data_IF_028972638274
#
_entry.id   IF_028972638274
#
_cell.length_a   1.000
_cell.length_b   1.000
_cell.length_c   1.000
_cell.angle_alpha   90.00
_cell.angle_beta   90.00
_cell.angle_gamma   90.00
#
_symmetry.space_group_name_H-M   'P 1'
#
loop_
_entity.id
_entity.type
_entity.pdbx_description
1 polymer ?
#
# COMPACT_ATOMS: atom_id res chain seq x y z
N UNK A 1 16.41 -1.10 -9.24
CA UNK A 1 15.60 -1.57 -10.14
C UNK A 1 15.07 -3.74 -9.32
N UNK A 2 16.27 -4.00 -9.46
CA UNK A 2 16.06 -5.49 -8.36
C UNK A 2 14.91 -5.12 -7.28
N UNK A 3 15.22 -4.13 -6.23
CA UNK A 3 14.72 -4.13 -4.84
C UNK A 3 12.95 -3.62 -5.71
N UNK A 4 13.08 -2.96 -6.19
CA UNK A 4 11.27 -2.81 -6.82
C UNK A 4 10.97 -3.43 -7.03
N UNK A 5 10.90 -4.99 -8.07
CA UNK A 5 10.91 -6.03 -8.13
C UNK A 5 10.27 -6.85 -7.14
N UNK A 6 11.44 -6.99 -6.05
CA UNK A 6 11.13 -7.68 -4.84
C UNK A 6 10.28 -7.26 -4.21
N UNK A 7 9.90 -5.70 -3.98
CA UNK A 7 8.48 -5.34 -3.24
C UNK A 7 7.61 -5.70 -4.06
N UNK A 8 7.44 -5.77 -5.20
CA UNK A 8 6.27 -6.01 -5.62
C UNK A 8 5.49 -7.17 -5.68
N UNK A 9 6.40 -8.17 -6.00
CA UNK A 9 6.53 -9.52 -5.65
C UNK A 9 5.79 -9.93 -4.08
N UNK A 10 6.49 -8.71 -3.05
CA UNK A 10 6.29 -9.71 -1.79
C UNK A 10 4.47 -8.61 -1.44
N UNK A 11 3.99 -7.74 -1.61
CA UNK A 11 2.91 -7.05 -2.30
C UNK A 11 1.92 -7.93 -2.61
N UNK A 12 2.51 -8.86 -3.72
CA UNK A 12 1.67 -9.14 -4.67
C UNK A 12 1.78 -10.95 -3.85
N UNK A 13 2.47 -11.41 -3.22
CA UNK A 13 2.42 -12.24 -2.73
C UNK A 13 1.18 -12.49 -1.57
N UNK A 14 1.47 -11.18 -0.68
CA UNK A 14 0.35 -11.01 0.91
C UNK A 14 -0.43 -10.63 0.20
N UNK A 15 -0.85 -10.09 -0.60
CA UNK A 15 -2.49 -9.33 -1.51
C UNK A 15 -3.01 -10.35 -1.71
N UNK A 16 -2.48 -11.45 -2.28
CA UNK A 16 -3.11 -12.95 -3.38
C UNK A 16 -3.03 -12.21 -4.78
N UNK A 17 -2.24 -11.23 -5.41
CA UNK A 17 -2.59 -10.93 -6.39
C UNK A 17 -1.77 -11.60 -7.86
N UNK A 18 -2.86 -11.73 -8.72
CA UNK A 18 -3.02 -12.90 -9.57
C UNK A 18 -2.81 -11.62 -10.72
N UNK A 19 -1.56 -12.46 -12.10
CA UNK A 19 -1.73 -11.85 -13.86
C UNK A 19 -3.43 -11.59 -14.00
N UNK A 20 -3.50 -10.92 -14.76
CA UNK A 20 -4.73 -10.09 -15.31
C UNK A 20 -5.50 -9.53 -14.58
N UNK A 21 -5.31 -9.62 -13.09
CA UNK A 21 -6.03 -8.87 -12.14
C UNK A 21 -6.19 -7.15 -12.63
N UNK A 22 -6.85 -6.39 -12.89
CA UNK A 22 -7.26 -5.61 -13.03
C UNK A 22 -7.04 -4.04 -12.06
N UNK A 23 -6.37 -3.54 -11.82
CA UNK A 23 -5.32 -2.34 -11.32
C UNK A 23 -5.36 -0.97 -11.49
N UNK A 24 -5.76 -0.10 -11.01
CA UNK A 24 -5.87 1.31 -10.72
C UNK A 24 -4.66 2.23 -10.62
N UNK A 25 -3.98 2.57 -10.80
CA UNK A 25 -3.38 3.78 -10.91
C UNK A 25 -3.71 5.24 -10.98
N UNK A 26 -3.84 6.21 -9.45
CA UNK A 26 -4.40 7.35 -9.65
C UNK A 26 -3.40 8.31 -8.94
N UNK A 27 -1.98 7.80 -9.00
CA UNK A 27 -1.05 8.49 -7.88
C UNK A 27 -0.17 8.99 -9.07
N UNK A 28 0.26 10.42 -9.18
CA UNK A 28 1.47 10.79 -10.16
C UNK A 28 2.64 10.17 -10.24
N UNK A 29 3.10 9.29 -11.71
CA UNK A 29 3.98 8.55 -11.89
C UNK A 29 5.29 9.03 -11.62
N UNK A 30 5.59 10.34 -11.39
CA UNK A 30 6.92 11.15 -11.21
C UNK A 30 7.34 10.60 -9.48
N UNK A 31 6.51 10.58 -8.36
CA UNK A 31 6.79 9.96 -7.24
C UNK A 31 7.17 8.49 -7.18
N UNK A 32 7.37 8.08 -6.51
CA UNK A 32 7.76 6.77 -5.95
C UNK A 32 6.40 5.90 -5.93
N UNK A 33 5.31 6.07 -5.53
CA UNK A 33 4.01 5.49 -4.91
C UNK A 33 3.51 5.20 -6.17
N UNK A 34 3.36 6.17 -7.13
CA UNK A 34 3.11 6.04 -8.64
C UNK A 34 3.85 4.99 -9.48
N UNK A 35 5.07 4.96 -9.43
CA UNK A 35 6.51 4.46 -10.42
C UNK A 35 6.18 2.93 -9.55
N UNK A 36 5.84 2.54 -8.54
CA UNK A 36 5.70 1.25 -7.60
C UNK A 36 4.11 0.65 -8.43
N UNK A 37 2.90 1.42 -8.62
CA UNK A 37 1.79 1.02 -9.20
C UNK A 37 2.71 0.56 -10.46
N UNK A 38 3.38 0.94 -11.37
CA UNK A 38 3.51 0.36 -12.55
C UNK A 38 4.28 -0.77 -12.68
N UNK A 39 5.10 -0.80 -11.55
CA UNK A 39 6.02 -1.34 -11.20
C UNK A 39 5.61 -3.42 -10.59
N UNK A 40 4.59 -2.64 -9.78
CA UNK A 40 4.12 -4.14 -10.00
C UNK A 40 3.23 -4.71 -10.61
N UNK A 41 2.31 -3.54 -11.33
CA UNK A 41 1.44 -4.14 -13.09
C UNK A 41 2.38 -4.96 -14.01
N UNK A 42 3.32 -4.38 -14.26
CA UNK A 42 4.84 -5.31 -14.90
C UNK A 42 4.94 -6.83 -14.32
N UNK A 43 5.58 -6.56 -12.87
CA UNK A 43 6.37 -7.66 -12.64
C UNK A 43 4.75 -8.56 -11.79
N UNK A 44 3.49 -8.42 -11.92
CA UNK A 44 2.99 -9.39 -11.62
C UNK A 44 1.78 -9.73 -12.73
N UNK A 45 1.98 -8.72 -13.76
CA UNK A 45 1.09 -9.15 -15.10
C UNK A 45 -0.44 -8.58 -14.71
N UNK A 46 -0.25 -7.65 -14.28
CA UNK A 46 -2.05 -6.79 -13.61
C UNK A 46 -2.00 -6.14 -15.07
N UNK A 47 -3.46 -5.87 -15.23
CA UNK A 47 -3.91 -4.97 -16.23
C UNK A 47 -4.25 -3.98 -15.42
N UNK A 48 -3.63 -2.61 -15.96
CA UNK A 48 -3.16 -1.37 -15.11
C UNK A 48 -4.07 -0.39 -16.01
N UNK A 49 -5.15 0.29 -15.66
CA UNK A 49 -5.41 1.61 -16.13
C UNK A 49 -5.05 2.69 -15.22
N UNK A 50 -4.68 3.46 -15.98
CA UNK A 50 -4.02 4.85 -15.31
C UNK A 50 -4.99 6.21 -15.50
N UNK A 51 -5.46 6.63 -14.57
CA UNK A 51 -5.70 7.51 -14.23
C UNK A 51 -5.38 9.25 -13.96
N UNK A 52 -5.81 10.27 -14.02
CA UNK A 52 -5.24 11.62 -13.53
C UNK A 52 -5.65 11.61 -11.89
N UNK A 53 -4.05 12.19 -11.69
CA UNK A 53 -4.61 12.35 -9.90
C UNK A 53 -5.71 13.48 -9.87
N UNK A 54 -6.36 12.54 -8.84
CA UNK A 54 -7.46 13.88 -8.32
C UNK A 54 -7.97 13.75 -6.89
N UNK A 55 -8.43 14.45 -6.31
CA UNK A 55 -8.93 14.30 -4.88
C UNK A 55 -10.01 13.10 -4.70
N UNK A 56 -10.35 12.85 -5.60
CA UNK A 56 -11.53 11.80 -5.52
C UNK A 56 -11.63 10.87 -6.28
N UNK A 57 -10.56 10.12 -6.56
CA UNK A 57 -10.13 9.27 -8.28
C UNK A 57 -10.94 7.98 -8.09
N UNK A 58 -11.92 7.94 -7.14
CA UNK A 58 -12.54 6.69 -7.46
C UNK A 58 -14.14 6.80 -7.90
N UNK A 59 -14.26 8.17 -7.80
CA UNK A 59 -15.73 8.93 -8.17
C UNK A 59 -15.57 8.08 -9.38
N UNK A 60 -17.60 7.95 -10.16
CA UNK A 60 -17.57 7.83 -11.31
C UNK A 60 -16.53 6.91 -12.20
N UNK A 61 -16.44 5.81 -11.57
CA UNK A 61 -15.38 4.30 -12.04
C UNK A 61 -16.92 4.01 -12.26
N UNK A 62 -16.89 3.25 -13.55
CA UNK A 62 -17.26 2.75 -14.60
C UNK A 62 -17.02 1.53 -14.20
N UNK A 63 -15.76 0.81 -13.80
CA UNK A 63 -15.32 -0.70 -13.79
C UNK A 63 -15.02 -1.39 -12.43
N UNK A 64 -14.73 -2.34 -12.03
CA UNK A 64 -14.31 -2.71 -10.63
C UNK A 64 -12.93 -2.88 -10.89
N UNK A 65 -12.02 -2.81 -10.05
CA UNK A 65 -10.59 -2.80 -9.85
C UNK A 65 -10.34 -4.00 -8.50
N UNK A 66 -9.59 -4.29 -9.11
CA UNK A 66 -8.92 -5.80 -7.59
C UNK A 66 -7.97 -4.83 -6.81
N UNK A 67 -7.20 -3.71 -7.59
CA UNK A 67 -5.97 -3.38 -6.61
C UNK A 67 -6.36 -2.08 -7.07
N UNK A 68 -5.80 -0.97 -6.13
CA UNK A 68 -5.53 0.45 -6.24
C UNK A 68 -4.74 0.57 -4.77
N UNK A 69 -3.68 2.13 -5.01
CA UNK A 69 -3.65 2.22 -4.01
C UNK A 69 -3.62 4.42 -3.95
N UNK A 70 -3.87 4.61 -2.98
CA UNK A 70 -4.10 6.14 -2.75
C UNK A 70 -3.12 6.91 -1.80
N UNK A 71 -3.31 7.74 -1.22
CA UNK A 71 -3.24 9.18 -0.63
C UNK A 71 -4.00 9.04 0.76
N UNK A 72 -4.37 9.17 1.63
CA UNK A 72 -5.17 9.14 2.91
C UNK A 72 -5.97 10.27 2.90
N UNK A 73 -5.30 11.91 1.81
CA UNK A 73 -6.46 12.34 1.60
C UNK A 73 -6.77 12.34 0.14
N UNK A 74 -6.69 11.37 -0.30
CA UNK A 74 -7.96 10.87 -1.62
C UNK A 74 -8.91 9.63 -1.50
N UNK A 75 -8.19 9.37 -0.23
CA UNK A 75 -9.19 8.22 0.55
C UNK A 75 -10.29 8.82 1.07
N UNK A 76 -9.50 9.59 2.03
CA UNK A 76 -11.23 10.84 2.83
C UNK A 76 -12.06 11.30 1.82
N UNK A 77 -11.67 11.94 0.89
CA UNK A 77 -12.28 12.42 -0.34
C UNK A 77 -13.03 11.39 -0.96
N UNK A 78 -13.13 9.89 -0.94
CA UNK A 78 -13.58 9.07 -1.63
C UNK A 78 -14.11 7.90 -0.85
N UNK A 79 -14.44 7.96 0.16
CA UNK A 79 -14.67 7.47 1.71
C UNK A 79 -15.48 6.38 0.79
N UNK A 80 -16.84 7.31 0.62
CA UNK A 80 -18.18 6.31 -0.20
C UNK A 80 -18.43 5.94 -1.51
N UNK A 81 -17.03 6.15 -2.19
CA UNK A 81 -17.07 5.68 -3.77
C UNK A 81 -16.42 4.37 -4.01
N UNK A 82 -16.19 3.31 -3.07
CA UNK A 82 -14.80 2.73 -2.69
C UNK A 82 -15.77 1.06 -3.72
N UNK A 83 -16.70 1.08 -3.31
CA UNK A 83 -17.67 0.07 -4.22
C UNK A 83 -16.98 -0.47 -5.35
N UNK A 84 -15.82 -0.25 -6.14
CA UNK A 84 -15.39 -1.20 -7.19
C UNK A 84 -13.75 -0.91 -7.05
N UNK A 85 -13.45 -0.90 -5.57
CA UNK A 85 -12.71 -1.36 -5.77
C UNK A 85 -11.77 -2.42 -4.43
N UNK A 86 -11.97 -3.73 -5.13
CA UNK A 86 -11.45 -4.87 -3.73
C UNK A 86 -10.38 -4.37 -2.63
N UNK A 87 -9.35 -4.08 -3.24
CA UNK A 87 -8.02 -4.18 -2.43
C UNK A 87 -7.38 -2.42 -2.52
N UNK A 88 -7.26 -2.09 -1.10
CA UNK A 88 -7.05 -0.88 -1.54
C UNK A 88 -5.38 -0.53 -0.55
N UNK A 89 -4.41 0.05 -1.23
CA UNK A 89 -3.30 -0.02 -0.10
C UNK A 89 -3.78 1.66 -0.17
N UNK A 90 -3.39 2.15 1.37
CA UNK A 90 -2.93 3.80 1.66
C UNK A 90 -1.91 4.21 2.02
N UNK A 91 -1.32 5.20 1.88
CA UNK A 91 0.21 5.72 2.12
C UNK A 91 0.50 6.91 2.02
N UNK A 92 1.87 6.95 2.47
CA UNK A 92 2.31 8.27 2.26
C UNK A 92 2.05 9.28 3.36
N UNK A 93 1.02 9.04 4.48
CA UNK A 93 1.11 9.60 5.81
C UNK A 93 0.11 8.67 6.94
N UNK A 94 -0.51 8.61 8.17
CA UNK A 94 -1.29 8.40 8.86
C UNK A 94 -2.59 8.67 8.61
N UNK A 95 -3.67 7.24 8.65
CA UNK A 95 -4.73 7.60 8.26
C UNK A 95 -5.46 8.24 9.75
N UNK A 96 -6.30 9.34 9.35
CA UNK A 96 -7.39 9.64 10.55
C UNK A 96 -7.93 8.99 11.47
N UNK A 97 -8.35 9.14 12.56
CA UNK A 97 -8.91 8.60 13.17
C UNK A 97 -10.45 8.15 13.27
N UNK A 98 -11.15 9.37 12.50
CA UNK A 98 -12.31 9.19 11.91
C UNK A 98 -12.96 8.37 10.90
N UNK A 99 -11.67 8.54 10.11
CA UNK A 99 -11.46 7.37 8.45
C UNK A 99 -11.69 6.00 8.90
N UNK A 100 -10.64 6.05 9.70
CA UNK A 100 -10.73 4.03 10.14
C UNK A 100 -11.92 3.82 10.68
N UNK A 101 -12.73 4.83 11.43
CA UNK A 101 -13.64 4.21 12.29
C UNK A 101 -15.07 4.23 11.45
N UNK A 102 -14.85 5.11 10.08
CA UNK A 102 -15.89 4.82 9.08
C UNK A 102 -15.64 3.81 8.14
N UNK A 103 -14.19 3.02 7.98
CA UNK A 103 -14.28 2.10 6.93
C UNK A 103 -14.13 0.76 8.11
N UNK A 104 -14.12 0.85 9.20
CA UNK A 104 -14.04 -0.35 10.19
C UNK A 104 -15.56 -1.27 9.82
N UNK A 105 -15.27 -2.81 9.63
CA UNK A 105 -16.08 -3.26 8.84
C UNK A 105 -16.22 -3.70 7.33
N UNK A 106 -15.72 -2.97 6.32
CA UNK A 106 -16.20 -2.25 4.98
C UNK A 106 -15.44 -3.73 4.81
N UNK A 107 -16.54 -3.94 3.29
CA UNK A 107 -16.43 -5.27 2.26
C UNK A 107 -15.12 -5.31 1.82
N UNK A 108 -14.33 -3.98 1.47
CA UNK A 108 -13.06 -3.85 0.61
C UNK A 108 -12.21 -3.99 2.12
N UNK A 109 -11.15 -4.84 1.75
CA UNK A 109 -9.72 -5.45 2.15
C UNK A 109 -9.10 -3.70 1.51
N UNK A 110 -9.16 -3.06 3.35
CA UNK A 110 -8.71 -1.77 2.87
C UNK A 110 -6.93 -1.73 3.62
N UNK A 111 -5.66 -1.21 3.40
CA UNK A 111 -4.70 -1.56 4.23
C UNK A 111 -4.02 -0.09 4.63
N UNK A 112 -3.94 0.29 5.33
CA UNK A 112 -2.61 1.27 5.83
C UNK A 112 -1.28 1.10 5.36
N UNK A 113 -0.53 1.36 4.80
CA UNK A 113 1.02 0.89 4.80
C UNK A 113 1.97 1.40 5.31
N UNK A 114 2.83 0.88 5.89
CA UNK A 114 4.30 1.45 6.89
C UNK A 114 5.52 1.17 5.77
N UNK A 115 6.10 1.87 5.43
CA UNK A 115 7.58 2.16 4.64
C UNK A 115 8.13 3.70 4.34
N UNK A 116 8.97 3.64 4.15
CA UNK A 116 10.16 4.69 3.64
C UNK A 116 10.70 4.23 2.79
N UNK A 117 11.30 5.85 1.70
CA UNK A 117 12.58 5.81 1.02
C UNK A 117 13.32 4.64 0.76
N UNK A 118 14.03 4.50 1.89
CA UNK A 118 15.22 3.49 2.04
C UNK A 118 14.53 2.00 2.07
N UNK A 119 13.47 1.97 2.32
CA UNK A 119 12.82 0.52 2.17
C UNK A 119 12.38 0.34 0.81
N UNK A 120 12.23 0.89 -0.08
CA UNK A 120 12.28 1.32 -1.53
C UNK A 120 10.27 1.64 -1.48
N UNK A 121 9.56 0.93 -0.77
CA UNK A 121 8.26 1.17 -0.67
C UNK A 121 7.70 0.67 0.22
N UNK A 122 6.58 0.05 0.87
CA UNK A 122 5.97 -0.15 2.11
C UNK A 122 6.49 -1.89 2.51
N UNK A 123 6.83 -2.10 3.80
CA UNK A 123 7.17 -3.36 4.48
C UNK A 123 6.53 -3.94 5.23
N UNK A 124 5.51 -3.04 5.93
CA UNK A 124 4.60 -3.76 6.46
C UNK A 124 2.93 -2.99 6.10
N UNK A 125 1.91 -3.68 6.52
CA UNK A 125 0.86 -3.52 6.39
C UNK A 125 -0.18 -3.41 7.47
N UNK A 126 -1.58 -3.21 7.31
CA UNK A 126 -2.52 -2.87 8.69
C UNK A 126 -3.71 -3.06 7.94
N UNK A 127 -4.84 -3.67 8.67
CA UNK A 127 -5.82 -4.27 7.71
C UNK A 127 -6.75 -3.21 8.61
N UNK A 128 -7.06 -2.07 7.81
CA UNK A 128 -8.54 -0.83 8.89
C UNK A 128 -9.66 -1.30 8.54
N UNK A 129 -9.91 -2.08 7.81
CA UNK A 129 -11.34 -2.30 7.69
C UNK A 129 -11.67 -3.81 7.87
N UNK A 130 -10.59 -4.33 8.58
CA UNK A 130 -10.88 -5.68 9.78
C UNK A 130 -10.57 -5.06 11.17
N UNK A 131 -10.42 -3.65 11.62
CA UNK A 131 -10.14 -3.43 12.62
C UNK A 131 -8.70 -3.43 13.51
N UNK A 132 -7.88 -4.14 12.74
CA UNK A 132 -6.78 -4.50 12.69
C UNK A 132 -5.77 -2.77 13.89
N UNK A 133 -4.79 -3.90 14.99
CA UNK A 133 -4.38 -2.73 15.76
C UNK A 133 -2.46 -2.30 15.33
N UNK A 134 -2.36 -3.29 14.92
CA UNK A 134 -0.49 -3.47 14.56
C UNK A 134 -1.19 -3.97 12.98
N UNK A 135 0.36 -3.61 12.70
CA UNK A 135 1.27 -3.60 11.24
C UNK A 135 1.73 -5.46 11.00
N UNK A 136 1.44 -5.77 9.80
CA UNK A 136 2.68 -7.21 10.03
C UNK A 136 2.83 -6.68 8.83
N UNK A 137 4.30 -7.36 9.15
CA UNK A 137 5.57 -7.06 8.19
C UNK A 137 5.27 -8.69 6.92
N UNK A 138 5.55 -7.61 5.74
CA UNK A 138 6.04 -8.06 4.66
C UNK A 138 7.08 -9.86 4.99
N UNK A 139 6.74 -10.57 3.74
CA UNK A 139 7.82 -11.55 3.88
C UNK A 139 9.00 -11.95 4.07
N UNK A 140 9.91 -12.09 4.86
CA UNK A 140 11.54 -11.90 4.76
C UNK A 140 11.41 -10.30 5.39
N UNK A 141 10.42 -9.31 5.69
CA UNK A 141 10.95 -8.63 6.68
C UNK A 141 10.48 -8.62 8.50
N UNK A 142 11.71 -8.25 9.04
CA UNK A 142 11.70 -8.26 10.79
C UNK A 142 12.01 -7.04 11.35
N UNK A 143 10.83 -6.84 12.40
CA UNK A 143 11.18 -5.73 13.22
C UNK A 143 11.73 -6.38 14.57
N UNK A 144 12.65 -5.50 15.26
CA UNK A 144 13.13 -5.30 16.14
C UNK A 144 13.02 -4.06 17.00
N UNK A 145 12.79 -3.96 18.00
CA UNK A 145 13.30 -2.44 19.39
C UNK A 145 14.57 -2.65 19.63
N UNK A 146 15.15 -1.26 18.93
CA UNK A 146 16.65 -1.06 19.86
C UNK A 146 16.60 0.32 20.40
N UNK A 147 17.06 0.41 21.36
CA UNK A 147 16.92 1.83 22.00
C UNK A 147 15.59 2.65 22.23
N UNK A 148 14.48 1.96 22.21
CA UNK A 148 13.23 2.37 22.09
C UNK A 148 13.10 2.82 20.23
N UNK A 149 13.83 2.54 19.84
CA UNK A 149 13.35 2.46 18.21
C UNK A 149 13.42 1.52 17.43
N UNK A 150 12.54 1.42 16.52
CA UNK A 150 11.97 0.30 15.47
C UNK A 150 13.31 0.47 14.63
N UNK A 151 13.59 -0.85 14.68
CA UNK A 151 14.91 -1.71 13.53
C UNK A 151 14.61 -2.53 12.48
N UNK A 152 14.69 -2.25 11.70
CA UNK A 152 13.80 -3.02 10.17
C UNK A 152 15.17 -3.66 9.25
N UNK A 153 14.71 -5.23 9.34
CA UNK A 153 15.86 -5.98 9.16
C UNK A 153 14.83 -6.38 7.18
N UNK A 154 15.64 -7.23 6.83
CA UNK A 154 15.64 -7.87 5.35
C UNK A 154 16.51 -8.43 5.00
N UNK A 155 16.33 -9.78 4.05
CA UNK A 155 17.56 -10.68 3.63
C UNK A 155 17.37 -10.29 2.38
N UNK A 156 16.53 -9.36 1.63
CA UNK A 156 16.69 -9.33 0.41
C UNK A 156 16.61 -7.60 -0.13
N UNK A 157 15.94 -6.83 0.57
CA UNK A 157 15.82 -5.76 0.37
C UNK A 157 16.87 -4.68 1.17
N UNK A 158 17.17 -5.03 1.86
CA UNK A 158 18.14 -3.97 2.24
C UNK A 158 19.43 -4.46 2.73
N UNK A 159 20.34 -3.47 2.26
CA UNK A 159 22.17 -4.55 2.34
C UNK A 159 22.22 -4.31 4.01
N UNK A 160 21.95 -3.03 4.75
CA UNK A 160 22.14 -3.25 6.21
C UNK A 160 20.56 -2.95 7.07
N UNK A 161 20.37 -3.18 8.31
CA UNK A 161 19.21 -3.12 8.90
C UNK A 161 19.42 -2.23 9.34
N UNK A 162 18.33 -0.96 8.75
CA UNK A 162 17.94 0.06 8.87
C UNK A 162 17.18 1.07 10.40
N UNK A 163 17.83 1.85 11.08
CA UNK A 163 17.11 2.61 12.63
C UNK A 163 16.57 3.46 12.13
N UNK A 164 15.11 3.36 12.63
CA UNK A 164 13.68 4.73 12.20
C UNK A 164 13.89 5.34 13.22
N UNK A 165 13.69 6.73 13.55
CA UNK A 165 13.20 7.40 14.57
C UNK A 165 11.68 7.08 15.08
N UNK A 166 11.18 6.24 14.20
CA UNK A 166 9.69 5.63 14.96
C UNK A 166 10.13 5.28 16.41
N UNK A 167 9.65 5.32 17.54
CA UNK A 167 9.44 5.13 18.58
C UNK A 167 8.29 4.01 19.09
N UNK A 168 8.66 2.88 19.37
CA UNK A 168 8.02 1.96 19.93
C UNK A 168 8.21 1.29 21.29
#
# INVERSE_FOLDING_TARGET
>A
KKKMILSAQKTGSFLNLKPGNKALCCLPLNYIAGKMMVVRAITLGLNLTVVEPSKAPFKDLTEDYIFSACTPHQLENSVNDLSRIKILLVGGAPISKKTRVRLNGSKNKIYETFGMTETVSHVALKNISKGEKSFKALDGIRFKSSNGCLKIYSTDLLEAPITTNDVI
#
